data_IF_451221745945
#
_entry.id   IF_451221745945
#
_cell.length_a   1.000
_cell.length_b   1.000
_cell.length_c   1.000
_cell.angle_alpha   90.00
_cell.angle_beta   90.00
_cell.angle_gamma   90.00
#
_symmetry.space_group_name_H-M   'P 1'
#
loop_
_entity.id
_entity.type
_entity.pdbx_description
1 polymer ?
#
# COMPACT_ATOMS: atom_id res chain seq x y z
N UNK A 1 -6.49 -17.45 18.77
CA UNK A 1 -6.14 -18.52 17.74
C UNK A 1 -6.61 -19.83 18.12
N UNK A 2 -6.59 -20.89 16.32
CA UNK A 2 -7.30 -21.52 16.08
C UNK A 2 -6.19 -22.68 16.16
N UNK A 3 -6.45 -23.96 17.04
CA UNK A 3 -6.10 -25.17 16.98
C UNK A 3 -6.23 -25.64 15.80
N UNK A 4 -4.76 -26.15 15.52
CA UNK A 4 -4.81 -27.23 14.21
C UNK A 4 -5.87 -28.03 14.49
N UNK A 5 -6.75 -28.40 13.74
CA UNK A 5 -7.73 -29.67 13.41
C UNK A 5 -8.86 -29.42 14.86
N UNK A 6 -9.08 -27.42 15.35
CA UNK A 6 -10.61 -27.56 16.61
C UNK A 6 -11.21 -27.16 15.12
N UNK A 7 -12.70 -26.58 15.56
CA UNK A 7 -13.52 -25.79 14.99
C UNK A 7 -13.70 -24.69 16.50
N UNK A 8 -13.26 -24.81 17.59
CA UNK A 8 -13.20 -23.60 18.74
C UNK A 8 -11.95 -22.44 18.13
N UNK A 9 -12.82 -20.97 18.61
CA UNK A 9 -11.87 -20.44 18.39
C UNK A 9 -11.31 -20.14 20.04
N UNK A 10 -9.69 -19.75 20.37
CA UNK A 10 -9.73 -19.24 21.84
C UNK A 10 -8.66 -18.00 21.71
N UNK A 11 -8.75 -17.60 22.89
CA UNK A 11 -7.73 -16.08 23.45
C UNK A 11 -6.56 -16.91 23.26
N UNK A 12 -5.24 -16.21 22.34
CA UNK A 12 -3.74 -17.02 22.76
C UNK A 12 -3.27 -16.18 23.91
N UNK A 13 -2.44 -17.12 24.53
CA UNK A 13 -1.56 -16.75 25.49
C UNK A 13 -0.73 -15.71 24.69
N UNK A 14 0.05 -15.04 26.09
CA UNK A 14 1.37 -14.21 25.53
C UNK A 14 2.52 -14.93 24.84
N UNK A 15 2.97 -15.46 23.72
CA UNK A 15 4.00 -16.46 23.28
C UNK A 15 3.18 -17.54 23.25
N UNK A 16 2.20 -18.07 22.65
CA UNK A 16 1.91 -19.18 22.12
C UNK A 16 2.30 -18.88 20.49
N UNK A 17 2.97 -20.14 20.19
CA UNK A 17 3.26 -20.46 18.40
C UNK A 17 2.33 -20.89 17.77
N UNK A 18 0.94 -20.92 18.16
CA UNK A 18 -0.33 -21.72 17.61
C UNK A 18 -0.50 -20.31 16.84
N UNK A 19 -0.53 -18.80 16.85
CA UNK A 19 -0.45 -17.95 15.98
C UNK A 19 0.74 -18.28 15.04
N UNK A 20 0.43 -18.85 13.46
CA UNK A 20 1.22 -19.20 12.60
C UNK A 20 1.68 -17.46 12.25
N UNK A 21 3.25 -17.46 12.53
CA UNK A 21 3.98 -15.92 12.06
C UNK A 21 3.75 -16.03 10.29
N UNK A 22 3.28 -17.02 9.97
CA UNK A 22 3.02 -17.23 8.59
C UNK A 22 1.81 -16.90 8.17
N UNK A 23 0.91 -16.39 9.11
CA UNK A 23 -0.74 -16.15 7.97
C UNK A 23 -1.11 -14.24 9.42
N UNK A 24 -1.38 -13.71 8.65
CA UNK A 24 -1.74 -12.44 8.77
C UNK A 24 -2.19 -12.69 10.05
N UNK A 25 -1.31 -11.59 11.18
CA UNK A 25 -2.54 -10.89 12.27
C UNK A 25 -1.63 -9.42 11.92
N UNK A 26 -2.85 -8.82 13.10
CA UNK A 26 -2.58 -7.64 12.75
C UNK A 26 -0.82 -6.57 12.67
N UNK A 27 -0.08 -7.53 13.52
CA UNK A 27 0.98 -6.89 13.83
C UNK A 27 2.11 -7.69 12.85
N UNK A 28 1.60 -8.00 11.23
CA UNK A 28 2.00 -8.44 10.43
C UNK A 28 1.74 -7.94 8.93
N UNK A 29 0.30 -8.12 9.16
CA UNK A 29 -0.29 -7.67 7.67
C UNK A 29 -1.73 -6.55 8.25
N UNK A 30 -1.27 -5.39 7.69
CA UNK A 30 -3.00 -4.39 7.65
C UNK A 30 -3.39 -4.03 8.89
N UNK A 31 -4.56 -3.25 9.27
CA UNK A 31 -4.88 -2.33 8.05
C UNK A 31 -3.50 -1.61 7.72
N UNK A 32 -4.31 -0.34 6.31
CA UNK A 32 -3.22 0.68 6.22
C UNK A 32 -3.20 1.42 7.26
N UNK A 33 -3.97 1.83 8.15
CA UNK A 33 -4.28 2.54 9.13
C UNK A 33 -2.63 2.59 9.81
N UNK A 34 -1.95 0.92 9.97
CA UNK A 34 -1.26 0.78 10.77
C UNK A 34 0.16 1.53 10.26
N UNK A 35 0.41 1.91 9.17
CA UNK A 35 1.39 2.68 8.62
C UNK A 35 1.79 4.13 9.67
N UNK A 36 0.52 4.70 10.78
CA UNK A 36 0.46 5.92 11.12
C UNK A 36 0.74 5.60 12.95
N UNK A 37 1.27 4.00 12.82
CA UNK A 37 1.71 3.63 14.62
C UNK A 37 3.35 4.22 14.35
N UNK A 38 3.92 4.18 13.57
CA UNK A 38 5.16 4.80 13.77
C UNK A 38 5.37 5.85 12.70
N UNK A 39 6.96 6.58 13.15
CA UNK A 39 7.00 7.66 12.45
C UNK A 39 6.89 8.02 10.42
N UNK A 40 6.20 8.18 9.63
CA UNK A 40 6.09 8.55 8.73
C UNK A 40 7.30 9.66 7.62
N UNK A 41 7.62 9.06 6.34
CA UNK A 41 8.32 8.94 5.75
C UNK A 41 8.09 9.83 4.50
N UNK A 42 7.67 10.93 3.83
CA UNK A 42 6.94 10.30 2.60
C UNK A 42 7.97 11.28 1.48
N UNK A 43 8.08 9.64 0.67
CA UNK A 43 9.08 10.05 -0.41
C UNK A 43 8.20 10.35 -2.19
N UNK A 44 8.54 11.20 -2.16
CA UNK A 44 7.77 12.39 -3.49
C UNK A 44 8.73 11.63 -4.67
N UNK A 45 8.26 11.24 -5.61
CA UNK A 45 9.01 11.04 -6.78
C UNK A 45 8.99 12.00 -8.14
N UNK A 46 10.20 12.07 -8.54
CA UNK A 46 10.80 13.51 -9.41
C UNK A 46 10.53 13.11 -11.30
N UNK A 47 10.55 11.63 -11.39
CA UNK A 47 10.79 11.31 -12.78
C UNK A 47 9.13 11.54 -13.29
N UNK A 48 9.65 11.08 -14.82
CA UNK A 48 8.23 11.39 -15.46
C UNK A 48 7.23 12.95 -15.65
N UNK A 49 8.11 14.12 -15.37
CA UNK A 49 7.81 15.24 -15.28
C UNK A 49 6.37 15.50 -14.41
N UNK A 50 6.34 14.31 -13.31
CA UNK A 50 5.51 14.14 -12.25
C UNK A 50 5.93 15.06 -10.60
N UNK A 51 6.94 15.61 -10.31
CA UNK A 51 7.61 15.75 -9.19
C UNK A 51 6.99 17.09 -8.39
N UNK A 52 6.28 18.11 -9.36
CA UNK A 52 5.35 19.24 -8.81
C UNK A 52 3.95 18.32 -8.33
N UNK A 53 3.26 17.66 -8.86
CA UNK A 53 2.06 17.41 -8.62
C UNK A 53 2.24 16.15 -7.56
N UNK A 54 3.21 15.23 -7.15
CA UNK A 54 3.75 14.74 -6.32
C UNK A 54 4.21 15.35 -4.64
N UNK A 55 4.66 16.70 -4.98
CA UNK A 55 5.15 17.56 -3.94
C UNK A 55 4.35 18.46 -3.71
N UNK A 56 2.84 18.48 -4.27
CA UNK A 56 1.62 19.37 -3.79
C UNK A 56 0.44 18.25 -2.58
N UNK A 57 0.94 17.54 -3.15
CA UNK A 57 0.70 15.99 -2.71
C UNK A 57 0.44 15.89 -1.28
N UNK A 58 2.08 15.67 -1.05
CA UNK A 58 3.07 15.53 0.28
C UNK A 58 2.51 16.54 1.06
N UNK A 59 2.19 18.15 0.53
CA UNK A 59 2.08 19.28 1.07
C UNK A 59 0.64 19.31 1.88
N UNK A 60 0.20 18.96 0.77
CA UNK A 60 -1.41 18.68 1.66
C UNK A 60 -1.55 17.51 2.26
N UNK A 61 -0.83 16.38 2.08
CA UNK A 61 -0.88 15.02 3.01
C UNK A 61 -0.31 15.54 4.38
N UNK A 62 0.95 16.35 4.32
CA UNK A 62 1.87 16.39 5.66
C UNK A 62 0.72 18.10 6.58
N UNK A 63 0.24 19.30 5.64
CA UNK A 63 -0.70 20.22 6.26
C UNK A 63 -1.95 19.25 6.81
N UNK A 64 -2.77 18.33 6.29
CA UNK A 64 -3.62 17.85 6.86
C UNK A 64 -3.48 16.65 7.62
N UNK A 65 -2.27 16.00 8.07
CA UNK A 65 -1.62 15.03 8.77
C UNK A 65 -1.36 16.04 10.34
N UNK A 66 -0.81 17.46 10.26
CA UNK A 66 -0.35 18.33 11.24
C UNK A 66 -1.91 18.86 11.56
N UNK A 67 -2.69 19.07 10.80
CA UNK A 67 -4.36 19.83 11.40
C UNK A 67 -4.64 18.77 12.20
N UNK A 68 -4.86 17.08 12.00
CA UNK A 68 -5.60 16.59 13.17
C UNK A 68 -4.94 16.10 14.08
N UNK A 69 -3.42 16.68 14.60
CA UNK A 69 -2.23 16.76 15.71
C UNK A 69 -1.68 15.27 15.57
N UNK A 70 -1.53 14.50 13.86
CA UNK A 70 -0.26 13.94 14.34
C UNK A 70 0.81 13.76 13.97
N UNK A 71 0.95 15.22 13.88
CA UNK A 71 2.54 16.06 13.60
C UNK A 71 3.46 15.90 12.84
N UNK A 72 4.51 16.07 12.74
CA UNK A 72 4.96 16.63 11.60
C UNK A 72 5.22 15.45 10.28
N UNK A 73 5.44 15.44 9.04
CA UNK A 73 5.83 14.55 8.12
C UNK A 73 7.20 15.10 7.27
N UNK A 74 8.12 14.30 7.67
CA UNK A 74 9.25 14.62 6.82
C UNK A 74 8.76 14.51 4.87
N UNK A 75 9.33 15.10 4.42
CA UNK A 75 9.41 14.97 2.66
C UNK A 75 10.61 14.99 2.19
N UNK A 76 10.78 13.97 1.32
CA UNK A 76 12.09 13.66 0.51
C UNK A 76 11.72 13.59 -0.90
N UNK A 77 12.61 13.78 -1.25
CA UNK A 77 12.52 13.44 -2.78
C UNK A 77 13.19 12.66 -3.20
N UNK A 78 13.00 11.44 -4.16
CA UNK A 78 13.73 10.17 -4.74
C UNK A 78 14.92 10.31 -4.95
N UNK A 79 15.22 11.87 -5.43
CA UNK A 79 16.43 11.92 -6.14
C UNK A 79 17.54 12.37 -5.31
N UNK A 80 17.37 12.72 -4.04
CA UNK A 80 18.13 13.05 -3.21
C UNK A 80 18.95 12.21 -2.24
N UNK A 81 18.66 10.84 -3.02
CA UNK A 81 19.65 9.81 -2.59
C UNK A 81 19.23 8.41 -2.52
N UNK A 82 20.19 7.37 -2.71
CA UNK A 82 19.22 5.73 -2.47
C UNK A 82 18.31 5.60 -1.67
N UNK A 83 17.56 4.98 -1.35
CA UNK A 83 16.82 4.61 -0.49
C UNK A 83 17.85 3.88 1.01
N UNK A 84 17.55 4.34 2.35
CA UNK A 84 18.43 4.13 3.65
C UNK A 84 18.61 2.57 3.51
N UNK A 85 19.72 2.25 3.20
CA UNK A 85 20.54 0.71 3.27
C UNK A 85 19.58 0.42 4.16
N UNK A 86 18.77 -0.83 4.10
CA UNK A 86 17.51 -1.42 4.66
C UNK A 86 18.74 -1.91 5.25
N UNK A 87 18.51 -1.80 6.38
CA UNK A 87 20.06 -2.04 7.50
C UNK A 87 20.12 -1.46 8.21
N UNK A 88 19.91 0.22 8.00
CA UNK A 88 20.73 1.02 9.25
C UNK A 88 19.31 0.48 10.31
N UNK A 89 19.34 -0.12 11.13
CA UNK A 89 19.05 -0.87 12.76
C UNK A 89 17.84 0.57 13.50
N UNK A 90 18.24 1.51 13.00
CA UNK A 90 17.52 2.97 13.62
C UNK A 90 16.42 3.45 12.60
N UNK A 91 16.73 3.44 11.79
CA UNK A 91 15.11 4.01 10.73
C UNK A 91 14.21 3.01 11.34
N UNK A 92 13.47 3.44 12.41
CA UNK A 92 12.06 3.56 12.45
C UNK A 92 11.17 3.77 12.05
N UNK A 93 11.30 4.50 10.64
CA UNK A 93 10.44 5.11 9.30
C UNK A 93 9.44 3.98 9.16
N UNK A 94 7.87 4.12 8.90
CA UNK A 94 7.44 3.94 7.64
C UNK A 94 7.51 4.97 6.35
N UNK A 95 7.06 4.69 5.56
CA UNK A 95 7.24 5.35 3.70
C UNK A 95 5.78 5.49 3.49
N UNK A 96 5.68 6.06 3.06
CA UNK A 96 4.08 7.09 2.25
C UNK A 96 5.19 7.54 0.11
N UNK A 97 4.86 6.41 0.00
CA UNK A 97 5.77 6.87 -1.94
C UNK A 97 4.65 7.54 -2.52
N UNK A 98 4.97 8.37 -2.88
CA UNK A 98 3.80 9.11 -3.76
C UNK A 98 4.37 8.93 -5.62
N UNK A 99 3.74 8.45 -6.52
CA UNK A 99 4.57 7.85 -7.59
C UNK A 99 4.70 6.38 -8.13
N UNK A 100 4.62 5.75 -9.21
CA UNK A 100 4.74 4.53 -9.57
C UNK A 100 5.98 4.25 -10.01
N UNK A 101 6.58 3.36 -10.36
CA UNK A 101 8.27 2.50 -10.28
C UNK A 101 8.72 3.83 -11.46
N UNK A 102 8.13 4.32 -12.47
CA UNK A 102 8.54 5.09 -13.54
C UNK A 102 8.72 6.42 -13.11
N UNK A 103 8.13 6.81 -11.98
CA UNK A 103 8.11 8.41 -11.54
C UNK A 103 8.88 8.57 -10.45
N UNK A 104 9.23 7.45 -9.48
CA UNK A 104 9.74 7.47 -8.21
C UNK A 104 10.66 6.01 -8.31
N UNK A 105 11.63 6.39 -7.77
CA UNK A 105 13.19 4.91 -7.96
C UNK A 105 12.76 4.52 -6.60
N UNK A 106 12.57 4.41 -5.39
CA UNK A 106 12.31 4.00 -4.48
C UNK A 106 10.98 3.15 -4.58
N UNK A 107 9.85 3.47 -4.95
CA UNK A 107 8.92 2.41 -5.43
C UNK A 107 9.50 0.95 -6.60
N UNK A 108 10.20 2.18 -7.11
CA UNK A 108 10.97 0.73 -8.17
C UNK A 108 11.96 -0.53 -7.79
N UNK A 109 12.81 0.06 -6.62
CA UNK A 109 13.61 -0.77 -5.55
C UNK A 109 12.87 -1.54 -4.91
N UNK A 110 11.90 -0.96 -4.49
CA UNK A 110 11.07 -2.13 -3.42
C UNK A 110 10.27 -3.09 -4.30
N UNK A 111 9.86 -2.43 -5.52
CA UNK A 111 9.48 -3.53 -6.28
C UNK A 111 10.69 -4.78 -6.92
N UNK A 112 11.49 -4.10 -7.44
CA UNK A 112 12.33 -5.04 -7.80
C UNK A 112 12.66 -5.97 -6.55
N UNK A 113 12.45 -5.54 -5.12
CA UNK A 113 12.81 -6.52 -3.92
C UNK A 113 11.51 -7.71 -3.83
N UNK A 114 10.97 -7.61 -4.68
CA UNK A 114 9.53 -8.32 -4.36
C UNK A 114 8.42 -8.04 -3.25
N UNK A 115 8.44 -6.94 -2.88
CA UNK A 115 7.79 -6.35 -1.64
C UNK A 115 6.53 -6.65 -1.67
N UNK A 116 6.30 -6.60 -3.41
CA UNK A 116 4.59 -6.70 -3.76
C UNK A 116 4.43 -7.52 -4.83
N UNK A 117 5.10 -8.97 -5.17
CA UNK A 117 5.13 -10.22 -6.11
C UNK A 117 3.80 -10.13 -7.25
N UNK A 118 2.70 -10.06 -6.62
CA UNK A 118 1.24 -10.33 -7.38
C UNK A 118 1.41 -8.57 -7.76
N UNK A 119 1.88 -7.25 -7.34
CA UNK A 119 1.76 -6.12 -7.95
C UNK A 119 2.53 -5.98 -9.45
N UNK A 120 1.71 -5.92 -10.40
CA UNK A 120 2.75 -5.75 -11.44
C UNK A 120 2.34 -4.20 -12.16
N UNK A 121 3.45 -3.07 -12.86
CA UNK A 121 3.00 -2.07 -13.57
C UNK A 121 3.65 -2.59 -15.36
N UNK A 122 2.39 -2.16 -15.66
CA UNK A 122 3.08 -2.53 -16.92
C UNK A 122 3.13 -1.08 -17.96
N UNK A 123 3.01 -1.19 -19.15
CA UNK A 123 3.47 0.04 -20.01
C UNK A 123 2.24 0.46 -20.25
N UNK A 124 2.11 1.55 -20.78
CA UNK A 124 1.20 2.74 -21.05
C UNK A 124 -0.08 2.73 -19.35
N UNK A 125 0.36 2.72 -18.15
CA UNK A 125 -0.35 2.94 -16.97
C UNK A 125 -1.07 1.48 -16.72
N UNK A 126 -0.73 0.19 -17.18
CA UNK A 126 -1.60 -0.80 -17.03
C UNK A 126 -1.28 -1.32 -15.58
N UNK A 127 -1.97 -1.51 -14.52
CA UNK A 127 -1.82 -2.24 -13.35
C UNK A 127 -1.75 -3.39 -13.67
N UNK A 128 -1.31 -4.59 -12.96
CA UNK A 128 -1.58 -5.72 -12.78
C UNK A 128 -1.99 -6.05 -11.70
N UNK A 129 -2.99 -7.14 -10.90
CA UNK A 129 -3.00 -7.50 -9.57
C UNK A 129 -3.25 -8.54 -9.76
N UNK A 130 -2.60 -9.44 -9.21
CA UNK A 130 -2.77 -11.24 -9.20
C UNK A 130 -2.41 -11.55 -10.38
N UNK A 131 -4.37 -12.05 -10.97
CA UNK A 131 -4.70 -12.42 -12.09
C UNK A 131 -5.10 -11.33 -13.32
N UNK A 132 -5.13 -10.48 -12.44
CA UNK A 132 -6.16 -8.89 -13.38
C UNK A 132 -4.71 -8.25 -13.86
N UNK A 133 -5.41 -7.94 -14.90
CA UNK A 133 -5.02 -6.16 -15.41
C UNK A 133 -5.81 -5.60 -15.74
N UNK A 134 -5.71 -4.52 -14.98
CA UNK A 134 -6.32 -3.34 -15.45
C UNK A 134 -5.32 -1.71 -16.17
N UNK A 135 -6.45 -1.57 -17.21
CA UNK A 135 -5.79 -0.54 -18.54
C UNK A 135 -6.53 0.36 -18.12
N UNK A 136 -6.18 1.77 -17.77
CA UNK A 136 -6.81 2.93 -18.27
C UNK A 136 -6.19 4.36 -17.78
N UNK A 137 -6.57 5.77 -18.56
CA UNK A 137 -5.83 6.87 -18.49
C UNK A 137 -5.52 7.14 -16.97
N UNK A 138 -6.71 6.91 -16.29
CA UNK A 138 -6.93 7.60 -14.88
C UNK A 138 -6.72 6.31 -14.17
N UNK A 139 -6.17 5.38 -13.95
CA UNK A 139 -6.25 4.32 -12.74
C UNK A 139 -4.93 5.12 -11.57
N UNK A 140 -5.87 4.94 -10.74
CA UNK A 140 -5.44 5.27 -9.57
C UNK A 140 -4.51 3.97 -8.29
N UNK A 141 -3.70 3.63 -8.49
CA UNK A 141 -2.96 2.63 -6.89
C UNK A 141 -3.18 3.13 -5.81
N UNK A 142 -3.77 2.76 -5.05
CA UNK A 142 -3.22 2.44 -3.12
C UNK A 142 -2.54 1.68 -3.18
N UNK A 143 -1.84 1.11 -2.27
CA UNK A 143 -1.29 -0.32 -1.62
C UNK A 143 -0.47 -0.18 -0.29
N UNK A 144 -0.29 -0.78 0.66
CA UNK A 144 0.24 -1.12 1.20
C UNK A 144 1.35 -2.36 1.11
N UNK A 145 2.47 -1.93 1.50
CA UNK A 145 3.55 -3.24 1.45
C UNK A 145 4.78 -3.64 2.14
N UNK A 146 5.01 -4.88 2.83
CA UNK A 146 5.91 -4.46 3.67
C UNK A 146 7.32 -4.54 3.06
N UNK A 147 8.16 -3.03 3.53
CA UNK A 147 9.56 -3.13 3.70
C UNK A 147 10.22 -3.92 3.61
N UNK A 148 11.15 -4.66 3.10
CA UNK A 148 12.25 -5.67 3.48
C UNK A 148 13.23 -5.38 4.22
N UNK A 149 12.67 -6.27 4.61
CA UNK A 149 14.03 -5.98 6.23
C UNK A 149 15.16 -7.37 5.91
N UNK A 150 16.42 -6.95 6.31
CA UNK A 150 17.29 -8.03 6.97
C UNK A 150 17.12 -8.75 7.46
N UNK A 151 16.56 -10.47 7.55
CA UNK A 151 16.89 -10.64 8.55
C UNK A 151 15.11 -11.93 8.04
N UNK A 152 15.11 -13.11 8.88
CA UNK A 152 14.10 -14.18 9.24
C UNK A 152 12.93 -13.96 10.24
N UNK A 153 12.65 -12.36 10.70
CA UNK A 153 11.75 -11.70 11.45
C UNK A 153 10.59 -11.36 10.58
N UNK A 154 9.82 -11.21 10.52
CA UNK A 154 7.95 -11.01 9.84
C UNK A 154 8.70 -9.12 10.04
N UNK A 155 8.57 -8.44 9.01
CA UNK A 155 8.87 -7.49 8.90
C UNK A 155 7.94 -6.42 9.32
N UNK A 156 8.52 -5.73 10.19
CA UNK A 156 7.60 -4.34 11.15
C UNK A 156 7.36 -2.94 10.47
N UNK A 157 8.32 -2.90 9.46
CA UNK A 157 8.00 -1.64 8.73
C UNK A 157 7.31 -1.84 7.45
N UNK A 158 6.56 -0.89 7.15
CA UNK A 158 5.67 -0.75 5.85
C UNK A 158 5.66 0.20 5.02
N UNK A 159 5.08 0.33 3.92
CA UNK A 159 4.95 1.40 3.25
C UNK A 159 3.80 1.55 2.69
N UNK A 160 3.22 2.92 2.25
CA UNK A 160 1.82 2.82 1.48
C UNK A 160 2.63 3.61 -0.06
N UNK A 161 1.57 2.97 -1.09
CA UNK A 161 2.18 3.30 -2.52
C UNK A 161 1.16 4.17 -2.67
N UNK A 162 0.88 5.30 -3.33
CA UNK A 162 0.36 5.70 -3.99
C UNK A 162 0.72 6.21 -5.38
N UNK A 163 0.59 5.95 -5.83
CA UNK A 163 0.46 5.92 -7.63
C UNK A 163 -0.27 6.29 -8.66
N UNK A 164 -0.24 6.94 -9.42
CA UNK A 164 -1.71 7.84 -10.44
C UNK A 164 -0.45 8.64 -11.62
N UNK A 165 -1.22 8.45 -12.98
CA UNK A 165 -0.74 9.21 -13.99
C UNK A 165 -0.90 10.56 -14.06
N UNK A 166 -1.91 11.17 -13.45
CA UNK A 166 -3.17 12.23 -13.27
C UNK A 166 -2.82 13.18 -11.83
N UNK A 167 -3.20 14.30 -12.27
CA UNK A 167 -3.50 14.87 -10.59
C UNK A 167 -4.88 14.66 -10.41
N UNK A 168 -5.48 14.47 -11.20
CA UNK A 168 -6.86 13.84 -10.92
C UNK A 168 -7.39 12.78 -10.27
N UNK A 169 -6.44 11.57 -10.50
CA UNK A 169 -6.51 10.22 -10.27
C UNK A 169 -5.88 10.37 -8.74
N UNK A 170 -4.39 11.11 -8.65
CA UNK A 170 -4.04 11.18 -7.39
C UNK A 170 -4.53 12.01 -6.27
N UNK A 171 -5.50 13.01 -6.77
CA UNK A 171 -6.62 13.55 -6.11
C UNK A 171 -7.62 12.77 -5.40
N UNK A 172 -8.22 11.59 -6.22
CA UNK A 172 -9.00 10.95 -5.94
C UNK A 172 -8.46 9.60 -4.84
N UNK A 173 -7.20 9.09 -5.37
CA UNK A 173 -6.33 8.17 -4.48
C UNK A 173 -6.22 8.90 -2.55
N UNK A 174 -5.67 10.33 -2.94
CA UNK A 174 -5.56 11.06 -1.65
C UNK A 174 -6.80 10.97 -0.60
N UNK A 175 -7.82 11.55 -1.38
CA UNK A 175 -8.88 11.38 -0.80
C UNK A 175 -9.70 10.28 -0.03
N UNK A 176 -9.37 9.06 -0.92
CA UNK A 176 -9.42 7.66 0.27
C UNK A 176 -8.51 7.40 0.93
N UNK A 177 -7.33 8.40 0.99
CA UNK A 177 -5.92 7.95 2.14
C UNK A 177 -6.52 8.93 3.16
N UNK A 178 -7.26 10.15 3.23
CA UNK A 178 -7.36 11.12 3.96
C UNK A 178 -8.34 10.28 5.12
N UNK A 179 -9.47 9.35 4.96
CA UNK A 179 -10.15 8.98 5.35
C UNK A 179 -9.20 7.55 6.66
N UNK A 180 -8.30 7.48 6.56
CA UNK A 180 -7.45 6.89 7.10
C UNK A 180 -7.02 7.90 8.22
N UNK A 181 -6.81 9.19 8.46
CA UNK A 181 -6.16 9.60 9.40
C UNK A 181 -6.90 9.96 10.74
N UNK A 182 -8.50 9.85 10.54
CA UNK A 182 -9.50 10.18 11.85
C UNK A 182 -9.34 9.19 13.05
N UNK A 183 -9.45 9.29 14.00
CA UNK A 183 -9.46 8.48 15.03
C UNK A 183 -10.35 7.11 14.92
N UNK A 184 -11.50 7.38 14.14
CA UNK A 184 -12.44 6.19 14.35
C UNK A 184 -12.74 5.22 14.19
N UNK A 185 -13.46 4.38 14.50
CA UNK A 185 -13.62 2.39 14.47
C UNK A 185 -13.15 2.28 13.07
N UNK A 186 -14.25 2.54 11.90
CA UNK A 186 -14.46 2.63 10.87
C UNK A 186 -13.41 2.05 9.47
N UNK A 187 -12.09 2.76 10.16
CA UNK A 187 -10.93 3.16 9.51
C UNK A 187 -10.01 1.65 9.50
N UNK A 188 -10.71 1.21 10.13
CA UNK A 188 -10.09 -0.43 10.44
C UNK A 188 -10.23 -1.14 9.29
N UNK A 189 -11.25 -0.76 8.40
CA UNK A 189 -11.75 -1.59 7.38
C UNK A 189 -11.24 -0.92 5.67
N UNK A 190 -10.05 -0.11 6.19
CA UNK A 190 -9.61 0.55 4.64
C UNK A 190 -8.69 -1.54 3.95
N UNK A 191 -9.06 -1.43 2.94
CA UNK A 191 -7.81 -2.38 2.22
C UNK A 191 -6.73 -2.05 2.15
N UNK A 192 -5.86 -3.05 2.05
CA UNK A 192 -4.66 -3.04 1.71
C UNK A 192 -4.25 -2.67 0.38
N UNK A 193 -5.34 -2.86 -0.70
CA UNK A 193 -5.23 -1.95 -1.90
C UNK A 193 -6.31 -1.68 -2.34
N UNK A 194 -6.71 -0.62 -2.91
CA UNK A 194 -7.45 0.22 -3.60
C UNK A 194 -7.31 0.79 -4.82
N UNK A 195 -7.72 0.20 -6.01
CA UNK A 195 -7.56 0.71 -7.17
C UNK A 195 -8.61 1.39 -7.96
N UNK A 196 -8.32 2.19 -8.05
CA UNK A 196 -9.75 3.57 -8.67
C UNK A 196 -9.36 3.79 -10.41
N UNK A 197 -10.74 3.66 -11.01
CA UNK A 197 -10.54 4.12 -12.39
C UNK A 197 -11.15 5.64 -12.19
N UNK A 198 -11.11 6.40 -13.56
CA UNK A 198 -11.69 7.89 -13.80
C UNK A 198 -13.37 7.41 -13.44
N UNK A 199 -14.12 8.88 -13.17
CA UNK A 199 -15.93 8.99 -12.79
C UNK A 199 -16.61 8.17 -14.09
N UNK A 200 -16.75 6.93 -14.24
CA UNK A 200 -18.00 6.29 -14.64
C UNK A 200 -19.46 6.95 -14.83
N UNK A 201 -20.05 8.11 -15.45
CA UNK A 201 -20.89 8.30 -15.27
C UNK A 201 -21.78 7.63 -15.28
N UNK A 202 -22.52 7.05 -13.82
CA UNK A 202 -23.76 6.22 -13.95
C UNK A 202 -23.45 4.95 -12.86
N UNK A 203 -22.61 4.84 -12.50
CA UNK A 203 -21.87 3.44 -11.30
C UNK A 203 -21.60 3.63 -10.31
N UNK A 204 -22.65 2.85 -9.17
CA UNK A 204 -22.34 3.63 -7.92
C UNK A 204 -20.56 3.26 -7.45
N UNK A 205 -20.40 3.89 -5.87
CA UNK A 205 -18.84 3.45 -5.04
C UNK A 205 -17.59 3.79 -6.16
N UNK A 206 -17.65 5.22 -7.05
CA UNK A 206 -16.40 5.57 -6.72
C UNK A 206 -15.47 5.05 -8.07
N UNK A 207 -15.73 4.59 -9.11
CA UNK A 207 -15.23 3.78 -10.00
C UNK A 207 -13.94 3.00 -9.08
N UNK A 208 -14.05 2.38 -7.73
CA UNK A 208 -13.30 1.29 -7.65
C UNK A 208 -13.23 -0.01 -8.16
N UNK A 209 -12.39 -0.40 -8.92
CA UNK A 209 -12.30 -1.28 -9.80
C UNK A 209 -11.48 -2.75 -9.44
N UNK A 210 -10.53 -2.45 -8.28
CA UNK A 210 -10.24 -3.48 -7.10
C UNK A 210 -10.05 -3.34 -5.79
N UNK A 211 -10.66 -3.51 -4.55
CA UNK A 211 -10.17 -3.75 -3.42
C UNK A 211 -10.27 -5.10 -2.63
N UNK A 212 -9.37 -4.85 -1.59
CA UNK A 212 -9.07 -5.93 -0.85
C UNK A 212 -8.07 -5.84 0.00
N UNK A 213 -7.72 -7.32 1.14
CA UNK A 213 -6.45 -7.58 1.92
C UNK A 213 -5.99 -8.28 1.57
N UNK A 214 -4.47 -8.52 1.48
CA UNK A 214 -2.98 -9.27 1.22
C UNK A 214 -3.31 -10.57 2.07
N UNK A 215 -2.93 -12.11 1.95
CA UNK A 215 -3.23 -13.40 2.18
C UNK A 215 -1.94 -13.66 2.00
N UNK A 216 -2.41 -15.13 1.77
CA UNK A 216 -1.20 -15.84 1.63
C UNK A 216 -0.52 -16.26 2.77
N UNK A 217 0.91 -17.19 2.56
CA UNK A 217 1.80 -17.90 3.61
C UNK A 217 2.59 -16.77 3.96
N UNK A 218 3.39 -15.76 3.37
CA UNK A 218 3.78 -14.76 3.92
C UNK A 218 2.95 -13.49 4.22
N UNK A 219 1.40 -13.84 4.20
CA UNK A 219 0.88 -11.75 4.41
C UNK A 219 0.47 -10.85 3.55
N UNK A 220 1.10 -11.10 2.30
CA UNK A 220 1.24 -9.55 1.61
C UNK A 220 1.23 -10.41 -0.12
N UNK A 221 0.34 -11.62 -0.24
CA UNK A 221 -0.32 -12.18 -1.30
C UNK A 221 -1.57 -11.81 -1.81
N UNK A 222 -1.71 -12.02 -3.17
CA UNK A 222 -2.97 -11.30 -3.55
C UNK A 222 -4.08 -12.66 -2.91
N UNK A 223 -5.14 -12.49 -2.84
CA UNK A 223 -5.94 -13.50 -2.86
C UNK A 223 -7.61 -13.00 -3.36
N UNK A 224 -7.97 -14.25 -4.03
CA UNK A 224 -9.33 -14.07 -4.53
C UNK A 224 -10.37 -13.87 -3.25
N UNK A 225 -9.99 -14.91 -2.58
CA UNK A 225 -11.24 -14.54 -1.45
C UNK A 225 -11.27 -13.57 -0.24
N UNK A 226 -10.15 -12.64 -0.09
CA UNK A 226 -10.49 -11.73 -0.06
C UNK A 226 -10.41 -10.22 -0.18
N UNK A 227 -10.72 -10.26 -1.54
CA UNK A 227 -10.84 -8.78 -2.27
C UNK A 227 -12.33 -8.80 -3.13
N UNK A 228 -12.14 -7.93 -3.55
CA UNK A 228 -13.43 -7.57 -4.79
C UNK A 228 -12.15 -7.28 -6.38
N UNK A 229 -12.23 -7.60 -7.19
CA UNK A 229 -11.58 -7.11 -8.57
C UNK A 229 -12.58 -7.24 -10.00
N UNK A 230 -12.66 -6.51 -10.00
CA UNK A 230 -13.70 -6.48 -11.76
C UNK A 230 -12.96 -6.21 -13.12
N UNK A 231 -12.28 -7.28 -13.50
CA UNK A 231 -11.28 -7.35 -14.36
C UNK A 231 -11.76 -8.68 -14.99
N UNK A 232 -11.10 -8.36 -16.41
CA UNK A 232 -11.27 -9.69 -17.52
C UNK A 232 -9.69 -10.73 -17.00
N UNK A 233 -9.95 -11.92 -16.21
CA UNK A 233 -8.96 -12.57 -16.31
C UNK A 233 -7.91 -12.55 -17.60
N UNK A 234 -6.89 -12.17 -16.86
CA UNK A 234 -5.54 -12.52 -18.10
C UNK A 234 -5.62 -13.71 -18.40
N UNK A 235 -5.52 -13.97 -19.46
CA UNK A 235 -5.60 -15.58 -19.88
C UNK A 235 -3.88 -15.57 -19.32
N UNK A 236 -3.41 -16.82 -18.84
CA UNK A 236 -2.24 -17.46 -18.33
C UNK A 236 -1.51 -17.03 -20.13
N UNK A 237 -0.58 -16.28 -20.35
CA UNK A 237 0.80 -16.42 -21.63
C UNK A 237 1.27 -17.98 -21.34
N UNK A 238 0.95 -19.05 -22.23
CA UNK A 238 2.21 -20.24 -22.17
C UNK A 238 3.16 -19.63 -22.73
#
# INVERSE_FOLDING_TARGET
CRRTGSAKWHLCPSGARCCSVRRRAPEQAGPARSIFEGALLVVVGTGAGAAERHLDAALALAGGHFAVGGGTLAIVLDSQGPLPAHGDSNSTENLLLLGGPESNSWTRDLLAQGALKDLRFGPQGRIGLGPCDFGSKELGLLAVGPLPETGAAPPRRRFVLAAAPSAAALGRLLAAFAGLREPNTWQARLPDYLLLDGPRGGQGTGGVLAAGFWGGESGWEWTAARGYAACSKGRPEL
#
